data_IF_872638681822
#
_entry.id   IF_872638681822
#
_cell.length_a   1.000
_cell.length_b   1.000
_cell.length_c   1.000
_cell.angle_alpha   90.00
_cell.angle_beta   90.00
_cell.angle_gamma   90.00
#
_symmetry.space_group_name_H-M   'P 1'
#
loop_
_entity.id
_entity.type
_entity.pdbx_description
1 polymer ?
#
# COMPACT_ATOMS: atom_id res chain seq x y z
N UNK A 1 24.18 -56.31 -10.03
CA UNK A 1 24.36 -55.68 -11.18
C UNK A 1 23.87 -54.15 -11.00
N UNK A 2 24.41 -53.31 -10.27
CA UNK A 2 23.79 -52.36 -9.85
C UNK A 2 24.71 -50.76 -10.83
N UNK A 3 23.66 -50.40 -11.68
CA UNK A 3 24.28 -49.42 -11.81
C UNK A 3 23.86 -48.07 -11.59
N UNK A 4 25.01 -47.31 -10.73
CA UNK A 4 24.86 -45.93 -10.65
C UNK A 4 24.69 -44.52 -11.05
N UNK A 5 23.34 -44.62 -11.54
CA UNK A 5 23.11 -42.74 -12.10
C UNK A 5 23.77 -41.69 -11.39
N UNK A 6 24.66 -41.34 -12.15
CA UNK A 6 25.64 -39.81 -11.31
C UNK A 6 24.74 -38.50 -11.94
N UNK A 7 23.75 -38.27 -10.67
CA UNK A 7 23.41 -36.75 -10.95
C UNK A 7 24.62 -35.80 -11.58
N UNK A 8 24.35 -35.59 -13.08
CA UNK A 8 25.05 -34.23 -13.37
C UNK A 8 24.00 -32.97 -12.52
N UNK A 9 25.06 -32.21 -11.92
CA UNK A 9 24.76 -30.65 -11.86
C UNK A 9 25.36 -30.02 -13.25
N UNK A 10 24.12 -29.58 -13.71
CA UNK A 10 23.90 -28.71 -14.88
C UNK A 10 23.74 -26.83 -14.17
N UNK A 11 24.81 -26.28 -14.16
CA UNK A 11 24.80 -25.09 -13.55
C UNK A 11 24.26 -25.03 -14.84
N UNK A 12 22.78 -24.17 -14.57
CA UNK A 12 21.86 -23.48 -15.52
C UNK A 12 22.40 -22.06 -14.97
N UNK A 13 23.06 -21.42 -15.60
CA UNK A 13 23.35 -19.85 -15.34
C UNK A 13 21.99 -19.00 -15.34
N UNK A 14 21.60 -18.36 -14.35
CA UNK A 14 21.39 -17.23 -13.71
C UNK A 14 20.50 -16.67 -15.11
N UNK A 15 19.20 -17.33 -14.78
CA UNK A 15 17.90 -16.97 -14.59
C UNK A 15 17.58 -17.01 -13.57
N UNK A 16 17.61 -15.42 -12.97
CA UNK A 16 17.21 -14.65 -11.50
C UNK A 16 15.44 -15.32 -11.75
N UNK A 17 14.39 -16.61 -11.34
CA UNK A 17 13.35 -16.73 -11.56
C UNK A 17 12.59 -15.46 -10.86
N UNK A 18 11.96 -14.75 -11.07
CA UNK A 18 11.33 -13.62 -10.20
C UNK A 18 10.47 -14.10 -9.40
N UNK A 19 10.69 -15.03 -8.24
CA UNK A 19 9.78 -14.91 -7.20
C UNK A 19 8.62 -14.27 -6.29
N UNK A 20 7.63 -14.58 -6.81
CA UNK A 20 6.85 -13.60 -6.15
C UNK A 20 6.93 -13.54 -5.31
N UNK A 21 6.58 -12.58 -3.83
CA UNK A 21 7.11 -12.10 -2.76
C UNK A 21 5.91 -12.96 -2.04
N UNK A 22 6.66 -13.78 -1.15
CA UNK A 22 5.46 -14.29 -0.22
C UNK A 22 4.54 -13.64 0.46
N UNK A 23 3.44 -14.01 0.77
CA UNK A 23 1.94 -13.43 1.57
C UNK A 23 2.94 -13.26 2.99
N UNK A 24 3.24 -12.23 3.81
CA UNK A 24 3.86 -12.12 4.70
C UNK A 24 3.10 -11.89 6.08
N UNK A 25 1.61 -11.66 5.76
CA UNK A 25 0.47 -11.23 7.04
C UNK A 25 -0.13 -12.20 7.51
N UNK A 26 -0.14 -13.52 7.13
CA UNK A 26 -0.90 -14.93 7.63
C UNK A 26 -0.48 -14.36 9.08
N UNK A 27 -1.21 -14.65 10.32
CA UNK A 27 -1.28 -14.85 11.64
C UNK A 27 -0.64 -13.40 11.73
N UNK A 28 -0.04 -12.34 11.44
CA UNK A 28 0.80 -11.74 12.14
C UNK A 28 -0.41 -10.31 13.07
N UNK A 29 0.15 -10.49 13.81
CA UNK A 29 -0.27 -9.16 15.03
C UNK A 29 -0.13 -7.76 14.37
N UNK A 30 -0.96 -7.24 14.18
CA UNK A 30 -0.26 -5.66 13.73
C UNK A 30 -0.83 -5.05 15.20
N UNK A 31 -0.15 -4.62 15.60
CA UNK A 31 -0.29 -3.73 17.10
C UNK A 31 0.20 -2.47 16.44
N UNK A 32 1.34 -1.44 15.94
CA UNK A 32 2.16 -0.36 16.06
C UNK A 32 1.89 0.17 14.67
N UNK A 33 2.21 1.53 14.40
CA UNK A 33 2.03 2.01 13.43
C UNK A 33 3.52 1.98 13.06
N UNK A 34 3.47 1.51 11.57
CA UNK A 34 4.78 1.71 10.48
C UNK A 34 5.10 -0.10 10.67
N UNK A 35 4.49 -0.83 11.18
CA UNK A 35 4.41 -2.76 11.02
C UNK A 35 4.49 -2.67 9.83
N UNK A 36 3.05 -2.20 9.27
CA UNK A 36 2.39 -2.85 7.90
C UNK A 36 2.05 -1.39 7.01
N UNK A 37 2.33 -1.39 5.87
CA UNK A 37 1.85 -0.30 5.12
C UNK A 37 1.07 -1.18 4.30
N UNK A 38 -0.06 -0.60 3.55
CA UNK A 38 -0.61 -1.51 2.34
C UNK A 38 -0.84 -0.38 1.12
N UNK A 39 -0.50 -0.78 -0.10
CA UNK A 39 -0.89 0.22 -1.10
C UNK A 39 -1.43 -0.40 -2.06
N UNK A 40 -2.77 0.36 -2.67
CA UNK A 40 -3.67 -0.25 -3.69
C UNK A 40 -3.83 0.85 -4.67
N UNK A 41 -4.35 0.70 -5.87
CA UNK A 41 -4.81 1.78 -6.77
C UNK A 41 -6.61 1.32 -6.90
N UNK A 42 -7.10 2.79 -6.95
CA UNK A 42 -8.26 2.33 -7.44
C UNK A 42 -8.57 3.26 -8.19
N UNK A 43 -9.80 3.32 -9.24
CA UNK A 43 -9.91 4.18 -10.21
C UNK A 43 -11.06 5.02 -9.83
N UNK A 44 -10.80 6.12 -10.01
CA UNK A 44 -11.72 7.42 -9.41
C UNK A 44 -12.65 8.09 -11.10
N UNK A 45 -13.93 7.50 -10.89
CA UNK A 45 -14.99 8.07 -12.05
C UNK A 45 -15.01 9.54 -12.03
N UNK A 46 -14.79 10.28 -13.52
CA UNK A 46 -15.42 11.69 -13.81
C UNK A 46 -16.48 11.26 -14.59
N UNK A 47 -16.66 12.96 -15.09
CA UNK A 47 -17.21 12.94 -15.88
C UNK A 47 -17.49 12.64 -17.17
N UNK A 48 -15.96 12.69 -17.49
CA UNK A 48 -15.87 12.23 -18.84
C UNK A 48 -14.32 11.11 -18.61
N UNK A 49 -14.42 10.13 -19.31
CA UNK A 49 -13.53 8.68 -18.10
C UNK A 49 -13.32 8.86 -16.78
N UNK A 50 -12.13 8.62 -16.58
CA UNK A 50 -11.41 8.05 -15.09
C UNK A 50 -10.16 8.35 -14.82
N UNK A 51 -9.91 8.75 -13.20
CA UNK A 51 -8.38 8.88 -13.28
C UNK A 51 -8.13 7.53 -12.32
N UNK A 52 -6.93 7.29 -12.01
CA UNK A 52 -6.06 6.58 -10.84
C UNK A 52 -6.12 6.79 -9.53
N UNK A 53 -6.08 6.44 -8.07
CA UNK A 53 -5.96 6.81 -7.34
C UNK A 53 -5.60 5.61 -6.60
N UNK A 54 -4.00 6.00 -6.40
CA UNK A 54 -3.09 4.89 -5.60
C UNK A 54 -2.63 5.54 -4.36
N UNK A 55 -2.52 4.58 -2.98
CA UNK A 55 -2.65 5.38 -1.62
C UNK A 55 -1.65 4.19 -0.89
N UNK A 56 -0.86 4.68 -0.23
CA UNK A 56 0.03 4.17 0.89
C UNK A 56 -0.60 4.63 2.26
N UNK A 57 -1.17 3.33 2.65
CA UNK A 57 -1.78 3.16 4.20
C UNK A 57 -1.14 2.42 5.54
N UNK A 58 -1.41 2.90 6.41
CA UNK A 58 -1.27 2.44 7.37
C UNK A 58 -2.03 1.21 8.30
N UNK A 59 -2.15 -0.01 8.37
CA UNK A 59 -3.07 -1.04 8.40
C UNK A 59 -3.09 -0.96 9.58
N UNK A 60 -2.41 -0.39 11.11
CA UNK A 60 -3.01 -0.22 12.47
C UNK A 60 -3.82 0.68 12.36
N UNK A 61 -3.51 2.06 12.16
CA UNK A 61 -4.07 3.30 12.66
C UNK A 61 -5.30 3.72 11.31
N UNK A 62 -5.16 2.91 10.25
CA UNK A 62 -5.69 3.27 8.97
C UNK A 62 -5.81 4.53 8.37
N UNK A 63 -4.60 5.50 9.01
CA UNK A 63 -4.07 6.72 7.98
C UNK A 63 -3.43 6.47 6.75
N UNK A 64 -4.02 7.18 6.14
CA UNK A 64 -3.62 7.47 4.65
C UNK A 64 -2.36 8.07 4.40
N UNK A 65 -1.31 7.46 4.29
CA UNK A 65 0.14 8.40 4.18
C UNK A 65 0.66 9.11 3.34
N UNK A 66 0.63 8.69 2.23
CA UNK A 66 0.36 9.22 1.27
C UNK A 66 -0.42 8.99 0.27
N UNK A 67 -0.57 9.74 -1.40
CA UNK A 67 -1.24 9.41 -1.90
C UNK A 67 -0.83 9.93 -3.46
N UNK A 68 -1.46 9.21 -4.77
CA UNK A 68 -0.83 9.76 -6.20
C UNK A 68 -2.50 9.64 -6.99
N UNK A 69 -2.75 10.71 -7.40
CA UNK A 69 -3.63 10.76 -8.42
C UNK A 69 -3.01 11.27 -9.89
N UNK A 70 -3.20 10.11 -10.76
CA UNK A 70 -2.71 9.89 -12.04
C UNK A 70 -3.52 9.55 -13.67
N UNK A 71 -3.62 10.27 -14.55
CA UNK A 71 -4.29 9.40 -15.48
C UNK A 71 -3.89 8.23 -16.37
N UNK A 72 -2.74 7.59 -15.59
CA UNK A 72 -2.17 6.35 -16.32
C UNK A 72 -2.23 5.47 -15.09
N UNK A 73 -2.18 4.03 -15.26
CA UNK A 73 -1.51 3.04 -14.05
C UNK A 73 -0.32 3.01 -14.39
N UNK A 74 0.92 3.41 -14.35
CA UNK A 74 2.29 3.42 -15.15
C UNK A 74 2.91 3.28 -13.14
N UNK A 75 4.01 2.19 -13.03
CA UNK A 75 4.55 1.56 -11.79
C UNK A 75 4.94 2.92 -11.08
N UNK A 76 5.48 4.28 -11.48
CA UNK A 76 6.06 4.99 -11.27
C UNK A 76 5.16 6.13 -10.39
N UNK A 77 3.42 5.95 -10.51
CA UNK A 77 2.85 6.40 -9.70
C UNK A 77 3.17 5.28 -7.71
N UNK A 78 3.19 4.59 -7.72
CA UNK A 78 3.27 3.78 -6.82
C UNK A 78 4.44 3.70 -6.16
N UNK A 79 5.53 3.97 -7.01
CA UNK A 79 7.20 3.93 -6.46
C UNK A 79 7.02 6.09 -5.65
N UNK A 80 6.30 6.80 -6.41
CA UNK A 80 6.55 8.19 -6.14
C UNK A 80 5.55 8.49 -4.80
N UNK A 81 4.46 7.45 -4.42
CA UNK A 81 3.64 7.91 -3.57
C UNK A 81 4.22 6.95 -2.57
N UNK A 82 5.01 5.68 -2.17
CA UNK A 82 5.85 5.17 -1.21
C UNK A 82 7.36 6.07 -0.94
N UNK A 83 7.51 6.75 -2.25
CA UNK A 83 9.00 7.55 -1.66
C UNK A 83 8.81 8.20 -0.55
N UNK A 84 7.17 9.28 -0.86
CA UNK A 84 6.95 10.34 0.04
C UNK A 84 6.45 9.64 1.12
N UNK A 85 5.73 8.43 1.37
CA UNK A 85 5.33 7.99 2.40
C UNK A 85 6.62 7.63 3.28
N UNK A 86 7.88 7.11 2.75
CA UNK A 86 9.02 6.72 3.61
C UNK A 86 10.02 8.26 3.89
N UNK A 87 9.55 9.21 2.91
CA UNK A 87 10.48 10.09 2.99
C UNK A 87 9.74 11.23 4.56
N UNK A 88 8.52 10.96 4.77
CA UNK A 88 7.65 11.86 5.72
C UNK A 88 7.28 11.15 6.91
N UNK A 89 7.17 9.57 6.92
CA UNK A 89 6.80 8.67 8.63
C UNK A 89 7.85 7.90 8.39
N UNK A 90 8.95 7.80 7.79
CA UNK A 90 10.13 6.52 8.37
C UNK A 90 9.68 5.88 7.12
N UNK A 91 10.00 4.18 7.54
CA UNK A 91 10.15 2.98 6.77
C UNK A 91 9.18 1.90 7.84
N UNK A 92 8.30 1.30 6.99
CA UNK A 92 7.53 0.30 7.39
C UNK A 92 8.42 -1.24 7.79
N UNK A 93 7.96 -2.09 8.48
CA UNK A 93 8.70 -3.43 8.26
C UNK A 93 8.16 -4.57 7.61
N UNK A 94 6.79 -4.09 6.63
CA UNK A 94 6.38 -4.56 5.18
C UNK A 94 5.90 -3.60 4.89
N UNK A 95 5.70 -3.83 3.27
CA UNK A 95 4.81 -3.12 2.51
C UNK A 95 3.67 -4.36 1.97
N UNK A 96 2.63 -4.29 1.77
CA UNK A 96 1.66 -4.92 1.25
C UNK A 96 1.07 -4.59 -0.06
N UNK A 97 1.08 -5.67 -0.78
CA UNK A 97 0.24 -4.94 -2.18
C UNK A 97 -0.34 -6.29 -2.86
N UNK A 98 -1.64 -5.98 -3.54
CA UNK A 98 -1.85 -7.19 -4.39
C UNK A 98 -1.12 -7.69 -5.39
N UNK A 99 -1.03 -8.07 -6.96
CA UNK A 99 -0.13 -8.41 -7.83
C UNK A 99 -0.57 -7.88 -8.83
N UNK A 100 -0.91 -6.58 -8.97
CA UNK A 100 -1.15 -5.44 -10.07
C UNK A 100 0.06 -5.11 -10.46
N UNK A 101 -0.18 -5.05 -11.76
CA UNK A 101 1.25 -4.88 -12.70
C UNK A 101 1.95 -4.16 -12.47
N UNK A 102 1.37 -2.19 -11.48
CA UNK A 102 2.48 -1.32 -11.15
C UNK A 102 2.82 -1.98 -9.72
N UNK A 103 2.31 -2.54 -9.22
CA UNK A 103 3.48 -3.73 -8.12
C UNK A 103 4.37 -4.59 -8.31
N UNK A 104 4.01 -5.39 -9.45
CA UNK A 104 4.86 -6.51 -9.53
C UNK A 104 6.21 -5.73 -10.54
N UNK A 105 5.90 -4.66 -11.12
CA UNK A 105 6.91 -3.72 -11.73
C UNK A 105 8.60 -3.86 -10.88
N UNK A 106 9.38 -4.35 -11.71
CA UNK A 106 10.92 -4.01 -11.12
C UNK A 106 11.74 -2.65 -10.49
N UNK A 107 10.78 -1.54 -10.80
CA UNK A 107 11.52 -0.11 -9.80
C UNK A 107 10.68 -0.18 -8.59
N UNK A 108 9.28 -1.00 -8.69
CA UNK A 108 8.33 -0.84 -7.12
C UNK A 108 9.44 -1.68 -6.40
N UNK A 109 10.01 -2.84 -7.25
CA UNK A 109 10.45 -3.77 -6.15
C UNK A 109 11.63 -3.62 -5.46
N UNK A 110 12.25 -3.08 -6.23
CA UNK A 110 13.39 -2.52 -6.08
C UNK A 110 13.52 -1.22 -5.05
N UNK A 111 12.53 -0.42 -5.02
CA UNK A 111 12.38 0.12 -4.37
C UNK A 111 12.10 0.01 -3.32
N UNK A 112 10.68 -0.89 -2.76
CA UNK A 112 10.79 -1.65 -1.44
C UNK A 112 12.19 -2.24 -0.99
N UNK A 113 12.66 -2.97 -1.70
CA UNK A 113 13.48 -4.08 -1.14
C UNK A 113 15.14 -2.83 -1.09
N UNK A 114 15.45 -1.84 -1.95
CA UNK A 114 16.43 -0.81 -1.12
C UNK A 114 16.31 0.16 -0.10
N UNK A 115 15.42 0.23 0.38
CA UNK A 115 15.16 0.53 1.54
C UNK A 115 14.77 -0.42 2.94
N UNK A 116 15.47 -1.78 2.64
CA UNK A 116 15.10 -2.90 3.80
C UNK A 116 14.00 -3.32 4.14
N UNK A 117 12.79 -2.88 3.68
CA UNK A 117 11.16 -3.57 3.67
C UNK A 117 11.41 -4.84 3.07
N UNK A 118 10.63 -5.55 3.48
CA UNK A 118 10.16 -6.78 3.05
C UNK A 118 8.57 -6.44 1.94
N UNK A 119 8.80 -7.02 0.90
CA UNK A 119 7.47 -7.04 -0.01
C UNK A 119 6.78 -8.23 0.75
N UNK A 120 5.17 -7.88 0.80
CA UNK A 120 4.14 -9.21 0.87
C UNK A 120 3.34 -8.76 -0.21
N UNK A 121 2.97 -9.74 -0.97
CA UNK A 121 1.32 -9.81 -2.20
C UNK A 121 0.67 -11.10 -1.49
N UNK A 122 -0.38 -10.26 -1.87
CA UNK A 122 -1.86 -11.11 -1.62
C UNK A 122 -1.38 -12.24 -2.63
N UNK A 123 -1.88 -13.32 -1.96
CA UNK A 123 -1.78 -14.97 -3.26
C UNK A 123 -3.03 -14.55 -3.54
N UNK A 124 -3.48 -15.40 -5.12
CA UNK A 124 -4.70 -15.80 -5.37
C UNK A 124 -5.98 -16.35 -4.38
N UNK A 125 -6.59 -15.20 -4.08
CA UNK A 125 -8.28 -15.61 -3.32
C UNK A 125 -7.98 -15.33 -1.72
N UNK A 126 -6.73 -14.55 -1.90
CA UNK A 126 -6.71 -13.83 -0.16
C UNK A 126 -7.52 -12.20 0.22
N UNK A 127 -8.51 -12.18 -0.46
CA UNK A 127 -9.36 -11.44 -0.13
C UNK A 127 -9.54 -10.70 0.90
N UNK A 128 -9.50 -11.30 2.21
CA UNK A 128 -9.61 -10.83 3.27
C UNK A 128 -8.37 -10.03 3.68
N UNK A 129 -6.98 -9.44 2.82
CA UNK A 129 -5.92 -9.03 3.60
C UNK A 129 -6.25 -7.88 3.23
N UNK A 130 -6.29 -7.48 1.91
CA UNK A 130 -6.60 -6.05 1.28
C UNK A 130 -8.04 -5.69 2.05
N UNK A 131 -8.73 -5.90 2.30
CA UNK A 131 -9.98 -5.18 3.03
C UNK A 131 -10.10 -4.09 3.98
N UNK A 132 -8.58 -3.84 4.52
CA UNK A 132 -8.83 -2.53 5.13
C UNK A 132 -8.58 -1.53 3.68
N UNK A 133 -8.03 -1.50 2.96
CA UNK A 133 -7.80 -0.52 1.71
C UNK A 133 -8.67 -0.49 0.92
N UNK A 134 -9.92 -1.93 0.50
CA UNK A 134 -11.06 -1.75 0.49
C UNK A 134 -12.27 -0.61 1.26
N UNK A 135 -12.11 -0.74 2.34
CA UNK A 135 -12.90 -0.15 3.53
C UNK A 135 -12.93 1.57 2.87
N UNK A 136 -11.77 1.58 2.77
CA UNK A 136 -11.18 3.08 2.49
C UNK A 136 -11.48 3.47 1.31
N UNK A 137 -11.37 2.50 0.45
CA UNK A 137 -11.92 3.08 -1.08
C UNK A 137 -13.75 3.34 -1.01
N UNK A 138 -14.10 2.64 -0.45
CA UNK A 138 -15.36 2.38 -0.33
C UNK A 138 -15.43 3.99 0.36
N UNK A 139 -15.33 4.11 1.70
CA UNK A 139 -15.37 5.23 2.17
C UNK A 139 -15.17 6.62 1.58
N UNK A 140 -13.64 6.85 0.64
CA UNK A 140 -13.84 7.70 0.11
C UNK A 140 -14.74 8.02 -1.40
N UNK A 141 -15.18 7.08 -1.50
CA UNK A 141 -16.17 6.69 -2.78
C UNK A 141 -17.29 7.31 -2.65
N UNK A 142 -17.74 6.90 -1.59
CA UNK A 142 -19.36 6.92 -0.87
C UNK A 142 -19.40 8.50 -0.22
N UNK A 143 -18.98 8.45 0.41
CA UNK A 143 -18.47 10.23 1.21
C UNK A 143 -18.00 11.20 0.14
N UNK A 144 -17.54 11.30 -0.53
CA UNK A 144 -16.61 12.03 -1.73
C UNK A 144 -16.79 12.26 -2.95
N UNK A 145 -16.60 11.12 -3.81
CA UNK A 145 -16.54 10.94 -5.17
C UNK A 145 -17.80 11.03 -5.86
N UNK A 146 -18.81 10.27 -5.03
CA UNK A 146 -19.81 10.27 -6.07
C UNK A 146 -20.75 10.95 -5.76
N UNK A 147 -20.41 12.25 -5.02
CA UNK A 147 -21.25 13.38 -4.57
C UNK A 147 -20.75 13.98 -5.11
N UNK A 148 -19.38 13.90 -6.44
CA UNK A 148 -19.15 14.71 -7.49
C UNK A 148 -19.07 14.52 -8.59
N UNK A 149 -19.18 14.76 -9.57
CA UNK A 149 -18.85 15.21 -11.04
C UNK A 149 -17.45 15.73 -11.43
N UNK A 150 -16.85 15.57 -11.31
CA UNK A 150 -15.32 15.72 -11.67
C UNK A 150 -15.29 16.09 -13.00
N UNK A 151 -14.93 17.65 -13.16
CA UNK A 151 -14.81 17.78 -14.80
C UNK A 151 -13.29 17.89 -14.99
N UNK A 152 -12.43 18.05 -14.43
CA UNK A 152 -11.26 17.85 -14.20
C UNK A 152 -10.02 17.09 -13.64
N UNK A 153 -8.96 16.75 -13.76
CA UNK A 153 -8.05 16.09 -13.58
C UNK A 153 -7.53 16.54 -12.40
N UNK A 154 -7.09 18.10 -12.61
CA UNK A 154 -7.05 18.83 -11.28
C UNK A 154 -7.86 19.10 -9.95
N UNK A 155 -9.14 19.21 -10.11
CA UNK A 155 -10.25 19.16 -9.52
C UNK A 155 -10.37 18.11 -8.41
N UNK A 156 -10.31 17.22 -9.75
CA UNK A 156 -10.42 15.61 -8.14
C UNK A 156 -8.98 15.38 -7.67
N UNK A 157 -8.04 15.92 -7.92
CA UNK A 157 -6.69 15.74 -7.05
C UNK A 157 -6.93 16.88 -6.11
N UNK A 158 -7.41 17.73 -5.90
CA UNK A 158 -7.10 18.95 -5.26
C UNK A 158 -8.34 18.47 -4.08
N UNK A 159 -9.95 17.97 -4.69
CA UNK A 159 -10.86 17.94 -3.83
C UNK A 159 -10.50 16.57 -2.80
N UNK A 160 -9.69 15.12 -3.70
CA UNK A 160 -9.41 13.88 -3.16
C UNK A 160 -8.66 14.21 -1.78
N UNK A 161 -7.42 15.13 -2.03
CA UNK A 161 -6.06 15.77 -1.18
C UNK A 161 -7.07 16.01 0.08
N UNK A 162 -7.94 17.19 -0.01
CA UNK A 162 -8.65 17.74 0.94
C UNK A 162 -9.36 16.81 1.98
N UNK A 163 -10.06 15.84 1.30
CA UNK A 163 -10.86 15.00 1.74
C UNK A 163 -10.07 13.83 2.79
N UNK A 164 -8.95 13.44 1.80
CA UNK A 164 -7.71 12.71 2.51
C UNK A 164 -7.60 12.93 3.77
N UNK A 165 -6.94 14.48 3.97
CA UNK A 165 -6.65 15.46 5.23
C UNK A 165 -7.81 15.37 6.15
N UNK A 166 -8.93 15.35 6.06
CA UNK A 166 -9.81 15.69 6.40
C UNK A 166 -10.07 14.04 7.06
N UNK A 167 -10.37 12.48 6.08
CA UNK A 167 -10.47 11.56 6.57
C UNK A 167 -9.13 11.39 7.32
N UNK A 168 -7.79 11.92 8.00
CA UNK A 168 -7.15 11.50 8.84
C UNK A 168 -7.10 11.87 9.76
N UNK A 169 -7.32 13.39 9.33
CA UNK A 169 -7.55 14.28 10.72
C UNK A 169 -9.36 14.79 11.71
N UNK A 170 -9.67 14.48 10.96
CA UNK A 170 -11.16 14.94 11.56
C UNK A 170 -12.27 13.69 11.78
N UNK A 171 -11.79 12.59 10.99
CA UNK A 171 -13.34 12.20 10.53
C UNK A 171 -12.75 10.62 11.76
N UNK A 172 -13.87 10.39 12.83
CA UNK A 172 -14.01 9.62 13.58
C UNK A 172 -14.42 8.39 13.01
N UNK A 173 -13.09 6.97 13.87
CA UNK A 173 -13.79 6.10 13.02
C UNK A 173 -14.46 4.97 13.98
N UNK A 174 -15.03 4.16 13.87
CA UNK A 174 -15.94 3.24 15.12
C UNK A 174 -14.43 2.06 15.04
N UNK A 175 -14.25 1.45 14.22
CA UNK A 175 -13.14 0.69 14.08
C UNK A 175 -12.00 0.98 15.18
N UNK A 176 -11.68 2.06 15.40
CA UNK A 176 -10.80 2.90 16.47
C UNK A 176 -10.91 3.61 17.40
N UNK A 177 -12.36 3.30 18.24
CA UNK A 177 -12.87 3.86 19.47
C UNK A 177 -13.67 5.09 19.01
N UNK A 178 -13.76 5.66 18.07
CA UNK A 178 -14.16 6.46 17.68
C UNK A 178 -12.90 7.56 17.61
N UNK A 179 -11.72 7.34 17.20
CA UNK A 179 -10.87 8.37 17.35
C UNK A 179 -10.18 8.00 15.72
N UNK A 180 -9.36 9.48 15.35
CA UNK A 180 -9.13 10.11 14.02
C UNK A 180 -8.28 8.53 13.81
N UNK A 181 -8.07 8.68 12.48
CA UNK A 181 -6.35 7.80 12.33
C UNK A 181 -5.24 8.49 12.34
N UNK A 182 -5.38 9.41 12.47
CA UNK A 182 -4.02 10.12 12.83
C UNK A 182 -4.01 10.25 14.75
N UNK A 183 -4.81 10.18 15.40
CA UNK A 183 -4.99 9.95 16.92
C UNK A 183 -3.66 8.83 17.35
N UNK A 184 -4.65 7.97 16.79
CA UNK A 184 -4.39 6.15 16.59
C UNK A 184 -2.64 6.32 15.66
N UNK A 185 -2.47 6.81 14.96
CA UNK A 185 -0.89 7.02 14.53
C UNK A 185 -0.16 7.96 15.40
N UNK A 186 -0.31 8.42 15.38
CA UNK A 186 0.93 9.00 17.13
C UNK A 186 0.77 8.27 17.90
N UNK A 187 -0.01 7.69 18.76
CA UNK A 187 -0.64 6.65 19.68
C UNK A 187 -0.04 5.26 19.27
N UNK A 188 0.00 4.79 18.20
CA UNK A 188 0.82 3.80 18.25
C UNK A 188 2.50 3.55 17.54
N UNK A 189 2.56 4.91 17.57
CA UNK A 189 4.16 4.92 17.06
C UNK A 189 4.95 4.33 18.09
N UNK A 190 6.46 3.33 17.68
CA UNK A 190 7.11 3.01 18.89
C UNK A 190 7.71 4.09 19.94
N UNK A 191 7.72 4.42 21.03
CA UNK A 191 8.10 4.90 21.79
C UNK A 191 9.83 4.68 21.31
N UNK A 192 10.35 6.47 21.20
CA UNK A 192 11.71 6.11 20.88
C UNK A 192 12.14 6.16 22.91
N UNK A 193 12.77 4.83 23.14
CA UNK A 193 13.87 4.80 23.97
C UNK A 193 14.85 5.75 23.68
N UNK A 194 14.68 6.70 24.61
CA UNK A 194 16.21 7.90 24.73
C UNK A 194 17.07 7.00 25.44
N UNK A 195 18.08 6.43 24.70
CA UNK A 195 19.36 5.73 25.09
C UNK A 195 19.68 6.69 25.95
N UNK A 196 19.81 6.39 27.54
CA UNK A 196 20.49 6.77 28.72
C UNK A 196 21.90 6.70 28.42
#
# INVERSE_FOLDING_TARGET
FQAEDGIRDDLVTGVQTCALPIYLLRKLVINRSNQVWALDTTYIRMKKGFVYLTAVVDVHSRRILAHRTAITLEAIHAVEALAQAVARFGRPDIVNTDQGSQFTAQEFVDMVQGHGVKLSMDGRGAWRDNVFVERIWRTVKYERVYLRAYETVSEARQDIAQYIDWYNTARPHSSLGGLTPEQVWIGGMPTLELAA
#
